data_IF_892595746409
#
_entry.id   IF_892595746409
#
_cell.length_a   1.000
_cell.length_b   1.000
_cell.length_c   1.000
_cell.angle_alpha   90.00
_cell.angle_beta   90.00
_cell.angle_gamma   90.00
#
_symmetry.space_group_name_H-M   'P 1'
#
loop_
_entity.id
_entity.type
_entity.pdbx_description
1 polymer ?
#
# COMPACT_ATOMS: atom_id res chain seq x y z
N UNK A 1 -74.45 9.54 6.39
CA UNK A 1 -72.61 9.65 6.78
C UNK A 1 -71.80 9.09 5.63
N UNK A 2 -71.41 8.57 4.47
CA UNK A 2 -70.53 9.35 4.31
C UNK A 2 -68.85 9.07 5.04
N UNK A 3 -67.56 8.70 4.60
CA UNK A 3 -67.11 8.31 3.67
C UNK A 3 -65.46 7.79 3.99
N UNK A 4 -65.09 6.85 3.55
CA UNK A 4 -64.15 6.09 3.10
C UNK A 4 -62.45 7.36 3.05
N UNK A 5 -61.57 6.26 2.46
CA UNK A 5 -60.30 6.68 2.98
C UNK A 5 -59.01 6.28 3.88
N UNK A 6 -58.21 5.31 4.09
CA UNK A 6 -57.39 4.77 3.21
C UNK A 6 -56.21 5.90 3.50
N UNK A 7 -54.19 5.49 3.71
CA UNK A 7 -53.42 6.32 3.29
C UNK A 7 -52.98 6.28 4.74
N UNK A 8 -51.48 6.11 4.93
CA UNK A 8 -50.10 6.07 4.24
C UNK A 8 -49.32 5.40 4.97
N UNK A 9 -48.87 3.94 3.86
CA UNK A 9 -47.52 3.28 4.20
C UNK A 9 -46.59 4.65 4.08
N UNK A 10 -45.74 4.74 5.31
CA UNK A 10 -44.41 5.31 4.90
C UNK A 10 -43.18 4.87 4.28
N UNK A 11 -43.44 4.85 2.80
CA UNK A 11 -42.00 4.78 2.00
C UNK A 11 -40.63 5.52 2.93
N UNK A 12 -39.68 4.00 3.12
CA UNK A 12 -38.41 4.38 3.61
C UNK A 12 -38.11 4.27 1.89
N UNK A 13 -37.73 5.67 1.67
CA UNK A 13 -36.65 5.93 0.46
C UNK A 13 -35.38 5.35 0.18
N UNK A 14 -34.50 4.46 -0.48
CA UNK A 14 -33.41 4.38 0.12
C UNK A 14 -32.69 5.31 -0.15
N UNK A 15 -31.35 5.43 0.74
CA UNK A 15 -31.02 6.50 1.10
C UNK A 15 -29.77 6.49 -0.40
N UNK A 16 -29.54 7.29 -0.96
CA UNK A 16 -29.11 7.96 -2.02
C UNK A 16 -27.64 7.79 -1.17
N UNK A 17 -27.07 7.06 -1.45
CA UNK A 17 -24.96 7.01 -1.23
C UNK A 17 -24.85 7.89 -2.68
N UNK A 18 -24.25 9.09 -1.86
CA UNK A 18 -23.81 10.17 -2.59
C UNK A 18 -22.42 9.68 -3.06
N UNK A 19 -22.55 9.26 -4.66
CA UNK A 19 -21.60 8.51 -5.31
C UNK A 19 -20.11 9.25 -5.56
N UNK A 20 -19.08 8.76 -4.36
CA UNK A 20 -18.02 9.90 -4.56
C UNK A 20 -17.38 9.91 -5.90
N UNK A 21 -16.90 11.58 -6.16
CA UNK A 21 -16.57 11.45 -7.31
C UNK A 21 -15.74 10.69 -8.47
N UNK A 22 -14.86 9.69 -7.73
CA UNK A 22 -14.01 8.60 -7.77
C UNK A 22 -14.63 7.46 -7.94
N UNK A 23 -15.96 7.18 -7.75
CA UNK A 23 -16.79 6.29 -7.97
C UNK A 23 -17.22 6.14 -9.31
N UNK A 24 -17.75 7.46 -9.48
CA UNK A 24 -18.48 7.69 -11.22
C UNK A 24 -17.41 7.69 -11.68
N UNK A 25 -16.17 8.04 -11.79
CA UNK A 25 -14.98 7.29 -12.74
C UNK A 25 -14.78 5.54 -12.84
N UNK A 26 -14.59 5.15 -11.89
CA UNK A 26 -14.03 3.35 -11.65
C UNK A 26 -15.44 3.25 -12.36
N UNK A 27 -16.48 3.49 -12.26
CA UNK A 27 -18.17 2.77 -12.62
C UNK A 27 -17.75 2.72 -14.31
N UNK A 28 -17.18 4.22 -14.33
CA UNK A 28 -17.13 4.10 -16.05
C UNK A 28 -16.06 3.51 -16.54
N UNK A 29 -15.15 3.08 -16.18
CA UNK A 29 -13.65 2.49 -16.52
C UNK A 29 -14.30 1.09 -16.29
N UNK A 30 -15.29 0.25 -15.33
CA UNK A 30 -15.20 -0.89 -14.85
C UNK A 30 -16.49 -1.33 -16.39
N UNK A 31 -16.80 -0.61 -16.95
CA UNK A 31 -17.29 -0.73 -18.27
C UNK A 31 -16.39 -0.31 -19.51
N UNK A 32 -15.13 -0.57 -19.66
CA UNK A 32 -14.68 -0.13 -20.41
C UNK A 32 -13.91 0.64 -21.06
N UNK A 33 -14.31 2.37 -20.31
CA UNK A 33 -13.91 3.36 -20.95
C UNK A 33 -12.38 3.88 -19.92
N UNK A 34 -11.73 3.89 -21.41
CA UNK A 34 -10.03 4.07 -21.33
C UNK A 34 -9.97 5.30 -20.34
N UNK A 35 -10.79 6.33 -20.94
CA UNK A 35 -10.17 7.62 -20.53
C UNK A 35 -10.60 7.90 -19.27
N UNK A 36 -11.30 7.40 -18.63
CA UNK A 36 -11.77 7.17 -17.04
C UNK A 36 -11.02 6.66 -16.38
N UNK A 37 -10.18 5.23 -16.54
CA UNK A 37 -9.22 4.87 -16.18
C UNK A 37 -7.95 5.61 -16.27
N UNK A 38 -7.69 5.75 -17.55
CA UNK A 38 -6.33 7.06 -17.68
C UNK A 38 -6.55 8.32 -16.57
N UNK A 39 -7.51 8.91 -16.40
CA UNK A 39 -8.02 9.74 -14.91
C UNK A 39 -7.47 8.71 -14.04
N UNK A 40 -8.01 7.84 -13.61
CA UNK A 40 -8.18 6.84 -11.98
C UNK A 40 -5.96 6.56 -11.90
N UNK A 41 -5.72 6.40 -13.55
CA UNK A 41 -3.93 5.75 -13.00
C UNK A 41 -3.76 7.29 -12.81
N UNK A 42 -3.89 8.58 -13.19
CA UNK A 42 -3.07 9.76 -13.16
C UNK A 42 -2.92 9.85 -12.00
N UNK A 43 -4.25 9.89 -11.20
CA UNK A 43 -4.55 10.15 -9.87
C UNK A 43 -4.15 9.83 -8.94
N UNK A 44 -3.50 8.18 -9.30
CA UNK A 44 -3.39 7.09 -7.88
C UNK A 44 -2.06 6.55 -8.70
N UNK A 45 -1.21 7.04 -9.32
CA UNK A 45 0.18 6.28 -9.56
C UNK A 45 0.94 6.64 -8.92
N UNK A 46 1.44 8.20 -8.83
CA UNK A 46 2.57 8.57 -7.82
C UNK A 46 2.26 8.11 -6.39
N UNK A 47 1.34 8.25 -5.66
CA UNK A 47 0.98 7.66 -4.60
C UNK A 47 1.33 5.73 -4.64
N UNK A 48 1.14 5.28 -5.58
CA UNK A 48 1.12 3.62 -5.53
C UNK A 48 2.81 3.35 -6.06
N UNK A 49 3.34 4.45 -6.92
CA UNK A 49 4.59 3.93 -6.97
C UNK A 49 5.54 4.30 -5.51
N UNK A 50 5.12 5.67 -4.95
CA UNK A 50 6.05 6.04 -3.83
C UNK A 50 5.92 4.74 -2.86
N UNK A 51 4.51 3.86 -2.49
CA UNK A 51 4.33 2.96 -2.09
C UNK A 51 5.21 1.76 -2.24
N UNK A 52 5.03 1.11 -3.29
CA UNK A 52 6.09 -0.10 -4.13
C UNK A 52 7.56 0.78 -3.81
N UNK A 53 7.79 1.48 -3.88
CA UNK A 53 9.26 2.00 -3.88
C UNK A 53 9.57 1.48 -2.46
N UNK A 54 9.08 2.00 -1.14
CA UNK A 54 9.35 1.97 0.07
C UNK A 54 9.50 0.27 -0.04
N UNK A 55 8.11 -0.23 -0.36
CA UNK A 55 8.41 -1.82 -0.33
C UNK A 55 9.40 -2.63 -0.94
N UNK A 56 10.55 -1.55 -1.86
CA UNK A 56 11.09 -2.38 -2.87
C UNK A 56 12.60 -1.98 -1.99
N UNK A 57 12.46 -0.94 -1.29
CA UNK A 57 14.08 -0.81 -0.89
C UNK A 57 14.95 0.39 -1.14
N UNK A 58 13.96 1.22 -2.35
CA UNK A 58 14.39 2.16 -2.60
C UNK A 58 14.48 1.80 -4.44
N UNK A 59 14.62 0.68 -4.65
CA UNK A 59 15.05 0.12 -6.40
C UNK A 59 13.77 0.49 -7.07
N UNK A 60 13.86 1.53 -8.02
CA UNK A 60 13.48 2.41 -9.01
C UNK A 60 12.71 1.39 -10.02
N UNK A 61 13.39 0.63 -11.15
CA UNK A 61 13.49 -0.19 -11.49
C UNK A 61 11.84 -1.30 -11.60
N UNK A 62 12.22 -1.78 -10.19
CA UNK A 62 11.07 -2.56 -9.72
C UNK A 62 10.00 -2.09 -8.88
N UNK A 63 9.93 -0.46 -8.51
CA UNK A 63 9.02 -0.66 -8.27
C UNK A 63 8.08 0.42 -8.83
N UNK A 64 9.04 0.95 -10.41
CA UNK A 64 8.30 1.26 -11.73
C UNK A 64 7.70 -0.04 -12.14
N UNK A 65 8.08 -1.31 -12.00
CA UNK A 65 7.82 -2.71 -12.98
C UNK A 65 6.40 -3.08 -12.14
N UNK A 66 6.64 -3.04 -10.82
CA UNK A 66 5.27 -3.17 -9.97
C UNK A 66 3.78 -2.09 -10.12
N UNK A 67 4.74 -0.86 -10.33
CA UNK A 67 3.30 -0.17 -10.58
C UNK A 67 2.74 -0.26 -11.79
N UNK A 68 3.48 -1.26 -13.09
CA UNK A 68 2.79 -1.08 -14.24
C UNK A 68 1.89 -2.56 -13.86
N UNK A 69 2.17 -3.56 -13.26
CA UNK A 69 2.03 -4.71 -12.90
C UNK A 69 0.58 -4.50 -12.02
N UNK A 70 0.73 -3.79 -11.27
CA UNK A 70 -0.75 -3.19 -10.67
C UNK A 70 -2.00 -2.24 -11.01
N UNK A 71 -1.51 -1.71 -12.11
CA UNK A 71 -2.78 -0.85 -12.66
C UNK A 71 -3.00 -2.23 -13.85
N UNK A 72 -2.56 -2.95 -14.75
CA UNK A 72 -2.79 -3.47 -15.85
C UNK A 72 -3.59 -4.92 -14.71
N UNK A 73 -3.28 -5.08 -13.58
CA UNK A 73 -4.41 -6.28 -12.89
C UNK A 73 -5.90 -5.02 -12.65
N UNK A 74 -5.09 -4.23 -12.12
CA UNK A 74 -6.46 -3.32 -11.87
C UNK A 74 -7.47 -2.76 -13.06
N UNK A 75 -6.97 -2.89 -14.15
CA UNK A 75 -7.85 -2.58 -15.14
C UNK A 75 -8.79 -4.13 -15.51
N UNK A 76 -8.06 -5.32 -15.74
CA UNK A 76 -8.69 -6.61 -15.52
C UNK A 76 -9.64 -7.14 -14.66
N UNK A 77 -9.43 -6.28 -13.09
CA UNK A 77 -10.04 -6.79 -11.86
C UNK A 77 -11.28 -5.67 -11.63
N UNK A 78 -10.97 -4.76 -12.15
CA UNK A 78 -11.97 -3.75 -12.31
C UNK A 78 -13.51 -3.90 -12.74
N UNK A 79 -14.10 -4.33 -13.46
CA UNK A 79 -15.24 -5.28 -14.32
C UNK A 79 -15.36 -5.89 -12.99
N UNK A 80 -15.29 -6.41 -11.82
CA UNK A 80 -15.82 -7.45 -10.91
C UNK A 80 -15.82 -6.44 -9.54
N UNK A 81 -14.91 -5.50 -9.43
CA UNK A 81 -15.40 -4.85 -8.10
C UNK A 81 -16.58 -4.51 -7.60
N UNK A 82 -16.77 -4.73 -6.13
CA UNK A 82 -18.12 -4.76 -6.16
C UNK A 82 -18.52 -3.00 -5.32
N UNK A 83 -17.45 -2.07 -5.49
CA UNK A 83 -17.71 -1.15 -4.95
C UNK A 83 -18.29 -0.85 -3.82
N UNK A 84 -17.84 -1.91 -2.64
CA UNK A 84 -18.05 -1.47 -1.12
C UNK A 84 -17.20 -0.42 -0.41
N UNK A 85 -16.27 -0.26 -1.25
CA UNK A 85 -15.10 0.42 -0.76
C UNK A 85 -14.72 1.40 -1.85
N UNK A 86 -13.78 2.41 -1.59
CA UNK A 86 -13.52 3.44 -2.64
C UNK A 86 -12.32 2.74 -3.34
N UNK A 87 -12.08 3.36 -5.10
CA UNK A 87 -11.32 2.73 -5.34
C UNK A 87 -9.89 2.83 -4.93
N UNK A 88 -9.49 3.93 -4.62
CA UNK A 88 -8.20 4.13 -4.07
C UNK A 88 -7.71 3.13 -3.19
N UNK A 89 -8.52 2.92 -1.69
CA UNK A 89 -8.57 2.09 -0.99
C UNK A 89 -8.65 0.12 -1.72
N UNK A 90 -9.29 0.13 -2.65
CA UNK A 90 -9.34 -1.01 -3.27
C UNK A 90 -7.83 -1.42 -4.19
N UNK A 91 -7.48 -0.47 -4.56
CA UNK A 91 -6.04 -0.44 -5.87
C UNK A 91 -4.86 -0.16 -4.71
N UNK A 92 -4.57 0.40 -3.32
CA UNK A 92 -4.00 0.55 -2.39
C UNK A 92 -3.69 -1.32 -2.08
N UNK A 93 -4.85 -1.66 -1.60
CA UNK A 93 -4.92 -3.10 -1.22
C UNK A 93 -4.25 -4.04 -2.50
N UNK A 94 -4.41 -4.11 -3.77
CA UNK A 94 -3.67 -4.39 -4.73
C UNK A 94 -2.43 -4.48 -4.58
N UNK A 95 -2.23 -3.18 -4.72
CA UNK A 95 -0.62 -2.80 -4.89
C UNK A 95 0.31 -3.56 -3.60
N UNK A 96 -0.63 -3.34 -2.14
CA UNK A 96 0.31 -4.60 -1.58
C UNK A 96 0.39 -5.50 -1.98
N UNK A 97 -0.79 -6.34 -1.96
CA UNK A 97 -0.78 -7.93 -2.16
C UNK A 97 0.43 -8.14 -2.89
N UNK A 98 0.44 -7.37 -4.43
CA UNK A 98 1.36 -7.86 -5.37
C UNK A 98 2.73 -7.45 -4.97
N UNK A 99 2.98 -6.11 -3.99
CA UNK A 99 4.38 -6.26 -3.42
C UNK A 99 4.55 -7.27 -2.76
N UNK A 100 4.01 -7.93 -1.45
CA UNK A 100 4.20 -8.72 -0.99
C UNK A 100 3.82 -10.29 -1.79
N UNK A 101 3.64 -10.74 -2.57
CA UNK A 101 3.70 -11.69 -3.87
C UNK A 101 5.12 -11.55 -4.32
N UNK A 102 5.56 -10.58 -4.75
CA UNK A 102 7.22 -10.36 -5.39
C UNK A 102 8.10 -10.39 -4.30
N UNK A 103 7.88 -10.22 -2.89
CA UNK A 103 8.82 -10.54 -1.84
C UNK A 103 8.93 -11.93 -1.72
N UNK A 104 7.85 -12.53 -1.46
CA UNK A 104 7.50 -13.96 -1.15
C UNK A 104 8.24 -14.99 -2.42
N UNK A 105 7.72 -14.58 -3.78
CA UNK A 105 8.42 -15.14 -4.94
C UNK A 105 9.94 -15.20 -4.53
N UNK A 106 10.55 -14.09 -4.37
CA UNK A 106 11.60 -13.91 -4.19
C UNK A 106 12.45 -14.94 -2.86
N UNK A 107 12.01 -15.16 -1.88
CA UNK A 107 12.24 -15.69 -1.01
C UNK A 107 12.67 -17.31 -1.64
N UNK A 108 11.19 -17.74 -2.21
CA UNK A 108 11.48 -19.11 -2.94
C UNK A 108 12.87 -19.74 -3.50
N UNK A 109 13.09 -18.78 -4.05
CA UNK A 109 14.83 -19.29 -4.44
C UNK A 109 16.03 -19.24 -3.22
N UNK A 110 15.60 -18.51 -1.96
CA UNK A 110 16.10 -18.15 -0.49
C UNK A 110 16.16 -18.90 0.54
N UNK A 111 15.90 -20.15 0.62
CA UNK A 111 14.85 -20.51 2.34
C UNK A 111 16.08 -21.17 2.92
N UNK A 112 17.47 -19.91 2.92
CA UNK A 112 18.63 -19.93 3.74
C UNK A 112 19.01 -19.00 3.87
N UNK A 113 18.78 -18.38 5.11
CA UNK A 113 20.08 -18.09 6.05
C UNK A 113 19.00 -16.72 7.12
N UNK A 114 18.90 -17.34 8.18
CA UNK A 114 19.23 -16.55 9.07
C UNK A 114 20.39 -16.97 9.80
N UNK A 115 21.72 -15.81 9.21
CA UNK A 115 22.39 -15.82 9.77
C UNK A 115 23.25 -14.30 9.30
N UNK A 116 23.22 -13.37 10.13
CA UNK A 116 24.70 -12.44 10.35
C UNK A 116 24.94 -12.21 9.08
N UNK A 117 24.77 -10.95 8.48
CA UNK A 117 25.65 -9.67 7.37
C UNK A 117 25.84 -8.71 7.89
N UNK A 118 26.84 -8.10 9.07
CA UNK A 118 27.15 -6.69 9.14
C UNK A 118 27.43 -5.97 7.85
N UNK A 119 26.58 -5.27 7.41
CA UNK A 119 27.06 -4.16 6.38
C UNK A 119 27.20 -3.18 6.67
N UNK A 120 28.62 -2.90 6.84
CA UNK A 120 29.25 -1.33 7.04
C UNK A 120 28.88 -1.16 5.66
N UNK A 121 28.44 0.34 5.29
CA UNK A 121 28.28 1.38 4.52
C UNK A 121 28.63 2.70 4.68
N UNK A 122 29.82 3.37 4.41
CA UNK A 122 29.82 4.87 5.07
C UNK A 122 29.33 5.37 3.75
N UNK A 123 28.81 6.33 3.85
CA UNK A 123 28.03 7.55 3.04
C UNK A 123 28.13 9.18 3.13
N UNK A 124 29.11 9.74 2.32
CA UNK A 124 30.13 10.84 2.47
C UNK A 124 28.61 11.84 2.60
N UNK A 125 28.38 12.78 3.40
CA UNK A 125 27.37 14.07 3.26
C UNK A 125 27.56 15.19 2.72
N UNK A 126 27.02 15.41 1.51
CA UNK A 126 27.32 16.76 1.16
C UNK A 126 25.96 17.65 1.75
N UNK A 127 26.12 18.91 1.71
CA UNK A 127 25.59 19.73 2.92
C UNK A 127 24.57 20.71 2.44
N UNK A 128 23.17 20.32 2.10
CA UNK A 128 22.71 21.53 2.08
C UNK A 128 20.77 21.22 2.09
N UNK A 129 19.78 21.24 3.11
CA UNK A 129 18.07 20.93 3.12
C UNK A 129 17.17 20.75 4.22
N UNK A 130 17.92 21.48 5.03
CA UNK A 130 17.59 20.74 6.77
C UNK A 130 15.67 20.51 7.01
N UNK A 131 14.85 20.94 6.19
CA UNK A 131 13.76 20.83 6.28
C UNK A 131 13.03 18.89 5.45
N UNK A 132 13.85 19.21 3.90
CA UNK A 132 13.35 17.92 3.02
C UNK A 132 14.20 16.61 3.40
N UNK A 133 14.97 17.14 3.76
CA UNK A 133 16.13 16.08 4.63
C UNK A 133 15.78 15.16 5.54
N UNK A 134 14.86 15.39 6.75
CA UNK A 134 14.57 14.43 7.46
C UNK A 134 13.53 13.71 6.89
N UNK A 135 12.81 13.86 5.69
CA UNK A 135 12.22 12.70 4.84
C UNK A 135 13.03 11.67 4.03
N UNK A 136 14.00 12.56 3.24
CA UNK A 136 14.93 11.84 2.54
C UNK A 136 15.58 11.04 3.36
N UNK A 137 16.29 11.33 4.02
CA UNK A 137 17.43 10.45 5.37
C UNK A 137 16.28 9.64 6.02
N UNK A 138 14.63 9.93 6.14
CA UNK A 138 14.64 8.46 7.38
C UNK A 138 13.94 7.70 5.45
N UNK A 139 13.69 8.23 5.04
CA UNK A 139 13.41 7.13 2.80
C UNK A 139 14.47 6.50 2.93
N UNK A 140 15.82 6.93 2.76
CA UNK A 140 16.80 6.37 2.64
C UNK A 140 17.27 5.39 3.59
N UNK A 141 17.27 5.44 4.80
CA UNK A 141 17.16 4.84 5.97
C UNK A 141 16.17 3.38 5.97
N UNK A 142 14.94 3.82 5.45
CA UNK A 142 13.54 3.02 5.53
C UNK A 142 14.79 1.82 4.22
N UNK A 143 15.08 1.85 3.50
CA UNK A 143 15.64 1.21 2.14
C UNK A 143 16.85 0.52 2.52
N UNK A 144 17.57 0.67 3.34
CA UNK A 144 18.49 -0.09 3.91
C UNK A 144 18.04 -1.11 4.74
N UNK A 145 17.09 -1.26 5.20
CA UNK A 145 16.25 -2.59 5.93
C UNK A 145 16.21 -3.73 5.73
N UNK A 146 16.38 -4.84 6.25
CA UNK A 146 16.37 -6.22 5.87
C UNK A 146 14.71 -6.02 5.55
N UNK A 147 14.54 -6.83 4.14
CA UNK A 147 12.88 -6.73 3.36
C UNK A 147 11.90 -7.09 4.17
N UNK A 148 12.00 -8.00 5.07
CA UNK A 148 11.03 -8.52 6.45
C UNK A 148 10.77 -7.47 6.99
N UNK A 149 12.03 -6.64 7.24
CA UNK A 149 11.70 -5.24 8.83
C UNK A 149 10.84 -4.26 8.20
N UNK A 150 11.60 -3.85 7.22
CA UNK A 150 10.97 -3.14 5.99
C UNK A 150 9.61 -2.95 5.91
N UNK A 151 9.37 -4.28 4.99
CA UNK A 151 7.70 -4.73 4.83
C UNK A 151 6.73 -3.96 5.82
N UNK A 152 7.16 -5.01 7.02
CA UNK A 152 6.53 -4.92 8.35
C UNK A 152 6.22 -3.34 9.12
N UNK A 153 7.80 -2.59 8.86
CA UNK A 153 7.38 -1.36 9.45
C UNK A 153 7.07 -0.39 8.37
N UNK A 154 6.95 -0.34 6.96
CA UNK A 154 5.99 0.32 6.35
C UNK A 154 4.26 0.06 6.01
N UNK A 155 3.71 -1.75 6.11
CA UNK A 155 2.64 -1.86 6.57
C UNK A 155 1.91 -1.02 7.78
N UNK A 156 2.85 -1.46 8.83
CA UNK A 156 1.70 -1.20 10.29
C UNK A 156 2.69 0.73 10.58
N UNK A 157 3.68 1.21 10.15
CA UNK A 157 3.78 2.38 10.85
C UNK A 157 3.77 3.68 9.59
N UNK A 158 3.39 3.44 8.52
CA UNK A 158 2.67 4.13 7.14
C UNK A 158 1.53 3.66 6.86
N UNK A 159 1.19 2.35 6.58
CA UNK A 159 -0.13 1.92 6.10
C UNK A 159 -1.21 1.60 7.50
N UNK A 160 -0.69 2.00 8.29
CA UNK A 160 -1.56 1.30 9.42
C UNK A 160 -2.03 0.00 9.64
N UNK A 161 -1.57 -1.22 8.99
CA UNK A 161 -2.58 -2.46 8.93
C UNK A 161 -1.82 -2.89 10.81
N UNK A 162 -2.83 -3.69 11.20
CA UNK A 162 -2.67 -4.67 12.35
C UNK A 162 -1.56 -6.03 12.00
N UNK A 163 -1.17 -6.15 12.90
CA UNK A 163 -0.24 -7.27 13.26
C UNK A 163 -0.98 -8.16 12.63
N UNK A 164 -2.06 -8.37 12.99
CA UNK A 164 -2.49 -9.84 12.42
C UNK A 164 -3.18 -9.48 10.49
N UNK A 165 -3.37 -8.73 10.28
CA UNK A 165 -3.51 -8.66 8.83
C UNK A 165 -1.86 -9.25 8.24
N UNK A 166 -0.73 -7.78 8.43
CA UNK A 166 0.51 -8.36 8.02
C UNK A 166 0.88 -9.65 7.87
N UNK A 167 1.06 -10.14 9.71
CA UNK A 167 0.99 -11.47 9.67
C UNK A 167 0.16 -12.59 8.90
N UNK A 168 -0.54 -12.75 8.13
CA UNK A 168 -1.58 -13.38 7.01
C UNK A 168 -0.91 -12.87 5.49
N UNK A 169 -0.49 -11.44 5.26
CA UNK A 169 -0.13 -11.44 3.92
C UNK A 169 1.20 -11.85 3.81
N UNK A 170 2.20 -12.07 5.09
CA UNK A 170 3.39 -12.23 4.73
C UNK A 170 3.81 -13.39 5.50
N UNK A 171 2.43 -14.48 5.47
CA UNK A 171 2.33 -16.03 5.52
C UNK A 171 3.90 -16.21 6.93
N UNK A 172 3.20 -15.62 8.48
CA UNK A 172 4.05 -15.58 9.39
C UNK A 172 3.32 -15.18 10.79
N UNK A 173 3.89 -15.91 11.85
CA UNK A 173 2.93 -15.64 12.62
C UNK A 173 3.21 -14.12 13.55
N UNK A 174 1.97 -13.71 14.11
CA UNK A 174 1.66 -12.14 14.54
C UNK A 174 3.11 -12.09 15.43
N UNK A 175 3.43 -12.72 16.24
CA UNK A 175 4.65 -12.60 17.12
C UNK A 175 5.92 -11.94 15.78
N UNK A 176 6.25 -13.13 15.20
CA UNK A 176 7.09 -12.77 14.51
C UNK A 176 6.45 -11.48 13.31
N UNK A 177 5.74 -10.75 13.41
CA UNK A 177 5.72 -9.38 12.81
C UNK A 177 5.71 -8.26 13.66
N UNK A 178 5.56 -8.68 15.47
CA UNK A 178 5.98 -7.99 16.24
C UNK A 178 7.31 -7.11 16.44
N UNK A 179 8.10 -8.84 16.34
CA UNK A 179 9.69 -8.83 16.26
C UNK A 179 10.26 -8.12 15.42
N UNK A 180 10.33 -8.48 14.12
CA UNK A 180 10.21 -7.68 12.82
C UNK A 180 9.96 -6.04 13.02
N UNK A 181 8.92 -5.77 13.63
CA UNK A 181 8.65 -4.22 13.61
C UNK A 181 9.94 -3.29 14.65
N UNK A 182 10.14 -4.36 16.27
CA UNK A 182 10.96 -3.75 16.71
C UNK A 182 12.51 -3.86 16.24
N UNK A 183 13.04 -4.40 15.24
CA UNK A 183 13.93 -4.73 14.46
C UNK A 183 14.24 -3.81 13.90
N UNK A 184 13.08 -3.51 13.27
CA UNK A 184 13.38 -2.57 12.05
C UNK A 184 13.20 -0.73 12.82
N UNK A 185 12.84 -0.50 13.78
CA UNK A 185 13.01 0.78 14.69
C UNK A 185 14.03 0.70 15.33
N UNK A 186 14.98 -0.57 15.66
CA UNK A 186 16.24 -0.29 16.47
C UNK A 186 17.43 -0.11 15.31
N UNK A 187 16.97 -0.80 14.18
CA UNK A 187 18.00 0.05 12.96
C UNK A 187 17.77 1.29 12.61
N UNK A 188 16.69 1.72 12.38
CA UNK A 188 16.36 3.18 12.43
C UNK A 188 16.86 4.13 13.87
N UNK A 189 17.25 3.94 14.78
CA UNK A 189 17.39 4.57 15.58
C UNK A 189 18.68 4.37 15.73
N UNK A 190 19.04 3.60 15.28
CA UNK A 190 20.98 3.40 15.06
C UNK A 190 21.47 4.35 14.27
N UNK A 191 20.71 4.44 12.89
CA UNK A 191 21.30 4.85 11.97
C UNK A 191 20.64 6.68 11.74
N UNK A 192 19.97 6.73 12.59
CA UNK A 192 19.11 8.21 12.67
C UNK A 192 19.67 8.86 14.27
N UNK A 193 20.23 7.89 14.75
CA UNK A 193 20.41 8.77 16.19
C UNK A 193 22.02 9.04 16.64
N UNK A 194 23.00 8.43 15.24
CA UNK A 194 24.41 8.68 15.28
C UNK A 194 24.13 10.31 15.02
N UNK A 195 23.69 11.19 15.25
CA UNK A 195 23.71 12.73 14.73
C UNK A 195 23.28 13.81 15.78
#
# INVERSE_FOLDING_TARGET
>A
MLASAVTSESFISPSTTSARPGDALARRAARGDIAAFEQLYRDQVGRIFVLLRRLCGGHEGRAQDLTQEVFVRAWQALPKFRFESAFATWLHRLAVNTALMELRARRGGLDAEITDAVLETHATIDTAGVRTLLSTDLERAIATLPPRARAVLVLFDVEGLSHEEIAEQLNMAVGSSKAQLHRARGLLRARLGEH
#
